data_IF_915075917943
#
_entry.id   IF_915075917943
#
_cell.length_a   1.000
_cell.length_b   1.000
_cell.length_c   1.000
_cell.angle_alpha   90.00
_cell.angle_beta   90.00
_cell.angle_gamma   90.00
#
_symmetry.space_group_name_H-M   'P 1'
#
loop_
_entity.id
_entity.type
_entity.pdbx_description
1 polymer ?
#
# COMPACT_ATOMS: atom_id res chain seq x y z
N UNK A 1 -7.76 -14.90 0.76
CA UNK A 1 -9.00 -13.68 0.49
C UNK A 1 -8.20 -12.79 0.52
N UNK A 2 -8.55 -12.09 -0.40
CA UNK A 2 -7.86 -10.49 -1.27
C UNK A 2 -8.52 -9.42 -0.13
N UNK A 3 -7.86 -8.44 -0.25
CA UNK A 3 -8.29 -7.32 0.46
C UNK A 3 -7.85 -6.07 -0.12
N UNK A 4 -9.23 -5.17 -0.05
CA UNK A 4 -9.47 -3.94 -0.81
C UNK A 4 -10.29 -3.08 -0.02
N UNK A 5 -9.32 -1.64 -0.53
CA UNK A 5 -10.06 -0.59 0.18
C UNK A 5 -11.67 0.25 -0.49
N UNK A 6 -12.01 0.42 0.30
CA UNK A 6 -13.12 1.24 -0.08
C UNK A 6 -13.15 2.35 0.43
N UNK A 7 -13.54 3.57 -0.33
CA UNK A 7 -13.83 5.33 0.05
C UNK A 7 -15.30 5.35 0.16
N UNK A 8 -15.51 6.05 1.33
CA UNK A 8 -17.21 6.70 1.64
C UNK A 8 -16.78 7.91 0.93
N UNK A 9 -17.12 9.04 0.19
CA UNK A 9 -17.59 10.30 -0.14
C UNK A 9 -18.03 10.82 0.94
N UNK A 10 -19.00 10.66 1.82
CA UNK A 10 -20.08 10.88 2.81
C UNK A 10 -19.34 11.75 4.02
N UNK A 11 -18.47 10.52 4.17
CA UNK A 11 -17.27 10.86 5.62
C UNK A 11 -15.74 11.22 5.57
N UNK A 12 -15.64 11.27 3.75
CA UNK A 12 -13.90 10.85 3.32
C UNK A 12 -13.19 10.10 3.88
N UNK A 13 -13.43 9.36 4.23
CA UNK A 13 -13.11 7.89 4.98
C UNK A 13 -12.26 6.96 3.92
N UNK A 14 -11.50 5.91 3.72
CA UNK A 14 -11.30 5.12 3.44
C UNK A 14 -10.79 3.89 4.42
N UNK A 15 -11.90 2.68 4.51
CA UNK A 15 -11.63 1.53 5.46
C UNK A 15 -10.88 0.41 4.02
N UNK A 16 -9.74 -0.21 4.50
CA UNK A 16 -9.34 -1.59 4.03
C UNK A 16 -10.77 -2.83 4.51
N UNK A 17 -11.12 -3.76 3.64
CA UNK A 17 -12.04 -4.65 4.13
C UNK A 17 -11.70 -6.16 3.37
N UNK A 18 -11.39 -6.99 3.88
CA UNK A 18 -11.38 -8.47 3.65
C UNK A 18 -12.63 -9.05 2.98
N UNK A 19 -12.46 -9.77 1.49
CA UNK A 19 -14.04 -10.39 1.31
C UNK A 19 -13.90 -10.83 -0.16
N UNK A 20 -14.30 -11.93 -0.56
CA UNK A 20 -14.26 -12.29 -1.93
C UNK A 20 -14.87 -11.26 -3.34
N UNK A 21 -13.82 -11.83 -4.17
CA UNK A 21 -13.98 -11.09 -4.94
C UNK A 21 -15.32 -11.02 -6.07
N UNK A 22 -16.04 -11.71 -5.78
CA UNK A 22 -17.43 -12.32 -5.68
C UNK A 22 -18.56 -11.44 -5.13
N UNK A 23 -17.81 -11.12 -4.32
CA UNK A 23 -18.48 -10.03 -3.20
C UNK A 23 -18.80 -9.04 -4.03
N UNK A 24 -19.45 -8.24 -4.38
CA UNK A 24 -20.10 -6.65 -4.28
C UNK A 24 -20.25 -5.78 -3.40
N UNK A 25 -19.68 -4.42 -2.86
CA UNK A 25 -19.95 -3.72 -1.97
C UNK A 25 -20.07 -2.42 -2.64
N UNK A 26 -21.10 -1.78 -1.85
CA UNK A 26 -21.86 -0.70 -2.38
C UNK A 26 -21.85 0.10 -1.40
N UNK A 27 -22.34 -0.47 -0.32
CA UNK A 27 -22.95 0.58 0.87
C UNK A 27 -21.98 0.79 1.77
N UNK A 28 -21.98 2.22 2.61
CA UNK A 28 -21.44 2.17 3.95
C UNK A 28 -21.37 0.84 4.82
N UNK A 29 -22.91 0.43 5.11
CA UNK A 29 -23.23 -0.48 6.15
C UNK A 29 -22.36 -1.72 5.56
N UNK A 30 -22.06 -1.70 4.29
CA UNK A 30 -21.53 -3.25 4.30
C UNK A 30 -19.57 -3.33 4.23
N UNK A 31 -19.32 -2.00 4.21
CA UNK A 31 -17.77 -1.86 4.55
C UNK A 31 -17.64 -2.03 5.93
N UNK A 32 -18.63 -1.14 7.03
CA UNK A 32 -18.39 -1.45 8.24
C UNK A 32 -18.79 -2.77 9.25
N UNK A 33 -19.91 -3.50 8.47
CA UNK A 33 -19.77 -4.97 8.30
C UNK A 33 -19.11 -5.95 8.28
N UNK A 34 -18.41 -5.56 7.23
CA UNK A 34 -16.55 -6.82 7.26
C UNK A 34 -15.63 -6.25 7.66
N UNK A 35 -15.47 -5.04 8.30
CA UNK A 35 -14.69 -4.20 9.10
C UNK A 35 -14.88 -4.41 10.33
N UNK A 36 -16.09 -4.55 10.94
CA UNK A 36 -16.27 -4.64 12.23
C UNK A 36 -16.27 -3.13 12.79
N UNK A 37 -16.60 -2.36 12.26
CA UNK A 37 -16.80 -1.05 12.86
C UNK A 37 -17.81 -0.50 12.80
N UNK A 38 -17.89 1.18 13.84
CA UNK A 38 -19.09 1.80 13.71
C UNK A 38 -19.62 2.77 12.44
N UNK A 39 -21.13 2.65 12.39
CA UNK A 39 -21.53 3.60 10.95
C UNK A 39 -20.92 4.94 11.36
N UNK A 40 -21.17 5.31 13.05
CA UNK A 40 -20.77 7.04 13.00
C UNK A 40 -22.46 7.74 12.92
N UNK A 41 -21.83 9.01 12.44
CA UNK A 41 -22.57 9.74 11.46
C UNK A 41 -23.57 9.52 10.10
N UNK A 42 -22.35 8.16 9.48
CA UNK A 42 -22.41 8.00 8.18
C UNK A 42 -23.85 7.04 7.87
N UNK A 43 -24.81 7.97 7.01
CA UNK A 43 -26.05 6.74 6.65
C UNK A 43 -25.37 5.35 6.14
N UNK A 44 -26.12 4.56 6.57
CA UNK A 44 -25.89 2.80 6.12
C UNK A 44 -25.79 2.63 4.79
N UNK A 45 -26.69 3.26 4.14
CA UNK A 45 -27.19 3.05 2.30
C UNK A 45 -25.68 4.30 1.67
N UNK A 46 -24.96 5.08 2.61
CA UNK A 46 -24.24 5.94 1.62
C UNK A 46 -23.61 5.06 0.81
N UNK A 47 -23.15 5.71 -0.41
CA UNK A 47 -22.73 4.84 -1.35
C UNK A 47 -20.75 5.11 -1.14
N UNK A 48 -19.92 4.02 -1.24
CA UNK A 48 -19.04 3.42 -1.52
C UNK A 48 -18.54 3.39 -3.05
N UNK A 49 -17.24 3.68 -3.15
CA UNK A 49 -16.64 2.89 -4.20
C UNK A 49 -14.91 2.27 -3.86
N UNK A 50 -14.51 0.71 -4.25
CA UNK A 50 -13.66 0.10 -4.33
C UNK A 50 -12.43 1.44 -5.11
N UNK A 51 -11.29 1.72 -4.09
CA UNK A 51 -10.52 1.93 -4.89
C UNK A 51 -8.88 1.15 -5.33
N UNK A 52 -8.39 1.55 -6.74
CA UNK A 52 -7.63 0.59 -6.85
C UNK A 52 -6.33 1.82 -6.70
N UNK A 53 -5.67 1.32 -6.33
CA UNK A 53 -4.31 1.70 -5.97
C UNK A 53 -3.48 1.94 -7.47
N UNK A 54 -2.34 2.62 -7.81
CA UNK A 54 -1.35 2.06 -9.18
C UNK A 54 -0.78 0.94 -8.16
N UNK A 55 -0.58 0.04 -9.30
CA UNK A 55 0.68 -0.94 -8.62
C UNK A 55 2.04 -0.63 -8.91
N UNK A 56 2.33 -0.88 -7.28
CA UNK A 56 3.94 -0.33 -7.28
C UNK A 56 4.99 -1.35 -7.48
N UNK A 57 5.91 -0.87 -8.54
CA UNK A 57 6.79 -1.34 -8.92
C UNK A 57 7.79 -1.72 -8.07
N UNK A 58 8.28 -2.86 -7.12
CA UNK A 58 9.33 -3.35 -6.65
C UNK A 58 10.60 -3.81 -7.70
N UNK A 59 11.48 -2.51 -7.70
CA UNK A 59 12.54 -2.70 -8.78
C UNK A 59 13.83 -2.78 -7.80
N UNK A 60 14.86 -3.93 -8.31
CA UNK A 60 15.92 -3.47 -7.42
C UNK A 60 16.56 -2.32 -7.16
N UNK A 61 16.92 -1.31 -6.01
CA UNK A 61 17.59 -0.19 -5.87
C UNK A 61 19.42 -0.49 -6.81
N UNK A 62 19.74 0.03 -7.89
CA UNK A 62 20.85 0.31 -8.16
C UNK A 62 21.96 1.02 -7.46
N UNK A 63 23.24 0.44 -7.88
CA UNK A 63 24.12 1.55 -7.58
C UNK A 63 24.23 3.41 -7.67
N UNK A 64 23.79 3.41 -8.92
CA UNK A 64 23.19 4.59 -9.47
C UNK A 64 22.22 5.61 -8.22
N UNK A 65 21.00 4.53 -8.50
CA UNK A 65 20.30 5.15 -7.43
C UNK A 65 20.58 5.27 -6.24
N UNK A 66 21.20 4.36 -5.31
CA UNK A 66 22.27 4.69 -3.96
C UNK A 66 23.13 6.13 -4.07
N UNK A 67 24.18 6.23 -4.98
CA UNK A 67 25.03 7.37 -5.38
C UNK A 67 23.97 8.97 -5.45
N UNK A 68 23.05 8.38 -6.02
CA UNK A 68 22.15 9.86 -6.23
C UNK A 68 21.54 10.34 -4.83
N UNK A 69 20.96 9.33 -4.40
CA UNK A 69 19.98 9.46 -2.76
C UNK A 69 21.52 9.92 -1.68
N UNK A 70 22.37 9.74 -2.14
CA UNK A 70 23.50 10.26 -1.21
C UNK A 70 24.12 9.14 -0.39
N UNK A 71 23.65 7.84 -0.86
CA UNK A 71 24.37 6.87 0.18
C UNK A 71 25.63 6.56 -0.65
N UNK A 72 26.03 5.75 0.07
CA UNK A 72 27.26 4.88 0.18
C UNK A 72 27.33 3.29 -0.13
N UNK A 73 27.20 2.38 -0.96
CA UNK A 73 27.05 1.25 -0.71
C UNK A 73 28.27 0.29 -0.78
N UNK A 74 28.25 -0.09 0.50
CA UNK A 74 29.52 -0.91 0.77
C UNK A 74 29.22 -2.42 0.29
N UNK A 75 30.35 -3.27 -0.38
CA UNK A 75 29.53 -4.95 -0.69
C UNK A 75 31.27 -5.66 0.33
N UNK A 76 30.98 -6.34 1.08
CA UNK A 76 32.16 -7.49 1.58
C UNK A 76 32.62 -8.27 0.63
N UNK A 77 34.25 -8.18 0.72
CA UNK A 77 34.71 -9.21 0.03
C UNK A 77 35.52 -10.12 0.37
N UNK A 78 35.81 -9.19 2.10
CA UNK A 78 36.31 -10.76 3.08
C UNK A 78 36.55 -10.14 3.89
N UNK A 79 36.89 -10.90 5.03
CA UNK A 79 36.90 -9.95 6.58
C UNK A 79 37.64 -8.93 6.66
N UNK A 80 36.76 -7.90 6.84
CA UNK A 80 37.26 -6.67 7.06
C UNK A 80 37.13 -5.78 6.21
N UNK A 81 37.00 -6.24 4.63
CA UNK A 81 37.25 -5.33 3.22
C UNK A 81 36.31 -5.21 3.28
N UNK A 82 35.90 -3.95 2.50
CA UNK A 82 34.56 -3.89 1.98
C UNK A 82 34.98 -2.95 0.85
N UNK A 83 34.21 -3.10 -0.45
CA UNK A 83 34.77 -2.14 -1.54
C UNK A 83 32.85 -1.30 -1.87
N UNK A 84 33.60 -0.15 -1.74
CA UNK A 84 32.36 0.96 -2.49
C UNK A 84 32.47 0.84 -3.99
N UNK A 85 30.63 -0.03 -3.75
CA UNK A 85 30.24 -0.21 -5.54
C UNK A 85 29.75 1.23 -5.78
N UNK A 86 29.87 2.36 -5.62
CA UNK A 86 28.97 3.51 -6.12
C UNK A 86 30.12 4.13 -6.63
N UNK A 87 30.97 4.37 -6.38
CA UNK A 87 32.58 4.91 -6.95
C UNK A 87 32.50 4.36 -8.38
N UNK A 88 32.14 2.88 -8.07
CA UNK A 88 33.20 2.25 -9.73
C UNK A 88 31.83 2.47 -10.89
N UNK A 89 30.71 3.22 -10.99
CA UNK A 89 29.66 4.02 -11.66
C UNK A 89 29.93 5.44 -11.88
#
# INVERSE_FOLDING_TARGET
MPIYDYFCPSNNQTIEVMHSYTQEITTWGEVCQLANCDLGDTPKDALVRRVLSAPMLSIPTSNADYKNAGFTKLVKRDKGVYENVTDSD
#
